data_IF_589083758021
#
_entry.id   IF_589083758021
#
_cell.length_a   1.000
_cell.length_b   1.000
_cell.length_c   1.000
_cell.angle_alpha   90.00
_cell.angle_beta   90.00
_cell.angle_gamma   90.00
#
_symmetry.space_group_name_H-M   'P 1'
#
loop_
_entity.id
_entity.type
_entity.pdbx_description
1 polymer ?
#
# COMPACT_ATOMS: atom_id res chain seq x y z
N UNK A 1 -47.11 17.21 47.15
CA UNK A 1 -46.48 16.19 45.96
C UNK A 1 -47.27 15.70 44.64
N UNK A 2 -46.89 16.36 43.93
CA UNK A 2 -47.47 15.92 42.48
C UNK A 2 -46.46 15.40 41.21
N UNK A 3 -47.32 13.52 41.13
CA UNK A 3 -46.77 12.76 40.53
C UNK A 3 -47.68 12.66 39.44
N UNK A 4 -47.72 13.47 38.37
CA UNK A 4 -48.60 13.31 37.10
C UNK A 4 -47.45 13.29 35.99
N UNK A 5 -47.65 11.75 35.42
CA UNK A 5 -46.69 11.72 34.57
C UNK A 5 -46.30 11.88 33.19
N UNK A 6 -45.30 12.42 32.89
CA UNK A 6 -45.15 12.72 31.75
C UNK A 6 -45.17 11.46 30.55
N UNK A 7 -46.32 11.09 30.29
CA UNK A 7 -45.88 10.33 28.90
C UNK A 7 -45.53 11.33 28.12
N UNK A 8 -44.19 10.40 28.20
CA UNK A 8 -43.57 10.83 26.66
C UNK A 8 -44.09 10.24 25.19
N UNK A 9 -44.71 11.32 24.41
CA UNK A 9 -45.03 10.57 22.89
C UNK A 9 -43.61 10.15 22.36
N UNK A 10 -42.98 9.41 22.38
CA UNK A 10 -41.94 9.48 21.77
C UNK A 10 -42.23 9.56 20.35
N UNK A 11 -42.20 10.18 19.43
CA UNK A 11 -42.88 10.83 18.22
C UNK A 11 -42.17 9.77 17.26
N UNK A 12 -42.66 9.57 16.30
CA UNK A 12 -42.31 8.74 14.80
C UNK A 12 -41.00 9.32 14.77
N UNK A 13 -40.63 10.60 15.07
CA UNK A 13 -39.44 11.40 14.92
C UNK A 13 -37.96 10.44 15.14
N UNK A 14 -38.71 10.81 16.77
CA UNK A 14 -37.06 9.45 17.21
C UNK A 14 -37.10 8.61 17.34
N UNK A 15 -37.95 7.83 16.59
CA UNK A 15 -37.62 6.25 16.09
C UNK A 15 -37.18 5.96 14.39
N UNK A 16 -37.24 7.52 13.89
CA UNK A 16 -36.65 7.77 12.24
C UNK A 16 -35.05 7.61 12.53
N UNK A 17 -34.85 8.93 13.95
CA UNK A 17 -33.70 9.43 14.71
C UNK A 17 -33.04 8.21 14.88
N UNK A 18 -33.30 7.17 15.62
CA UNK A 18 -32.93 5.84 15.91
C UNK A 18 -32.30 5.16 15.09
N UNK A 19 -33.10 4.56 13.81
CA UNK A 19 -32.95 3.92 12.70
C UNK A 19 -31.94 4.43 11.70
N UNK A 20 -31.97 5.72 11.52
CA UNK A 20 -31.15 6.27 10.59
C UNK A 20 -29.58 6.32 11.92
N UNK A 21 -29.43 6.38 13.38
CA UNK A 21 -28.26 6.37 13.74
C UNK A 21 -28.07 4.81 13.46
N UNK A 22 -29.02 3.66 13.47
CA UNK A 22 -28.67 2.33 13.67
C UNK A 22 -28.26 2.17 12.03
N UNK A 23 -28.33 2.96 10.90
CA UNK A 23 -28.18 2.42 9.45
C UNK A 23 -26.72 2.72 9.38
N UNK A 24 -26.55 4.18 9.99
CA UNK A 24 -25.26 4.76 9.91
C UNK A 24 -23.95 4.02 10.64
N UNK A 25 -24.46 3.68 11.68
CA UNK A 25 -23.25 2.29 12.39
C UNK A 25 -23.06 1.10 12.14
N UNK A 26 -24.37 0.28 11.02
CA UNK A 26 -24.15 -0.46 10.33
C UNK A 26 -23.32 0.07 8.55
N UNK A 27 -23.66 1.05 8.63
CA UNK A 27 -22.71 1.65 7.62
C UNK A 27 -21.13 1.79 7.61
N UNK A 28 -20.92 2.39 8.88
CA UNK A 28 -19.87 2.40 9.29
C UNK A 28 -19.03 1.18 9.56
N UNK A 29 -19.92 0.04 10.14
CA UNK A 29 -18.88 -1.41 10.22
C UNK A 29 -18.69 -1.81 9.12
N UNK A 30 -20.08 -2.14 8.27
CA UNK A 30 -19.43 -2.36 7.24
C UNK A 30 -18.48 -2.14 5.99
N UNK A 31 -18.49 -0.58 6.24
CA UNK A 31 -17.63 -0.24 5.08
C UNK A 31 -16.40 -0.68 6.36
N UNK A 32 -15.61 -0.94 7.45
CA UNK A 32 -14.84 -1.14 8.16
C UNK A 32 -14.70 -2.45 7.49
N UNK A 33 -15.68 -3.61 7.82
CA UNK A 33 -15.38 -5.19 7.43
C UNK A 33 -15.06 -5.20 5.96
N UNK A 34 -15.62 -4.46 4.87
CA UNK A 34 -15.35 -4.36 3.74
C UNK A 34 -13.67 -3.88 3.25
N UNK A 35 -13.69 -2.88 4.03
CA UNK A 35 -11.89 -2.36 3.92
C UNK A 35 -10.76 -3.55 4.56
N UNK A 36 -11.10 -4.37 5.25
CA UNK A 36 -10.84 -5.42 6.00
C UNK A 36 -10.99 -6.32 4.96
N UNK A 37 -11.77 -6.91 4.16
CA UNK A 37 -11.63 -8.03 3.38
C UNK A 37 -11.16 -7.70 1.98
N UNK A 38 -10.88 -6.18 1.72
CA UNK A 38 -10.55 -6.05 0.64
C UNK A 38 -8.90 -5.51 0.91
N UNK A 39 -8.36 -5.76 2.05
CA UNK A 39 -7.27 -5.46 2.45
C UNK A 39 -6.44 -6.92 2.69
N UNK A 40 -7.25 -7.64 3.40
CA UNK A 40 -7.04 -9.46 3.02
C UNK A 40 -7.26 -10.02 1.82
N UNK A 41 -7.83 -9.95 1.00
CA UNK A 41 -7.49 -10.23 -0.66
C UNK A 41 -6.33 -9.47 -0.97
N UNK A 42 -6.26 -8.07 -0.62
CA UNK A 42 -4.86 -7.71 -1.22
C UNK A 42 -3.91 -7.87 -0.57
N UNK A 43 -3.29 -8.79 0.83
CA UNK A 43 -2.52 -9.05 1.15
C UNK A 43 -1.93 -10.59 0.55
N UNK A 44 -3.11 -11.60 0.30
CA UNK A 44 -3.27 -12.61 0.02
C UNK A 44 -2.64 -12.71 -1.21
N UNK A 45 -2.94 -11.30 -2.24
CA UNK A 45 -2.50 -11.34 -3.72
C UNK A 45 -0.98 -10.31 -4.02
N UNK A 46 -0.88 -9.57 -3.10
CA UNK A 46 0.26 -8.96 -2.25
C UNK A 46 1.57 -9.97 -2.20
N UNK A 47 0.81 -11.61 -1.70
CA UNK A 47 1.78 -12.58 -1.52
C UNK A 47 1.62 -13.21 -3.14
N UNK A 48 1.36 -12.17 -4.54
CA UNK A 48 1.62 -12.77 -5.53
C UNK A 48 3.74 -13.36 -5.73
N UNK A 49 3.59 -14.38 -5.70
CA UNK A 49 4.85 -15.15 -5.44
C UNK A 49 5.12 -14.79 -7.27
N UNK A 50 5.95 -13.49 -7.13
CA UNK A 50 6.65 -13.24 -8.12
C UNK A 50 7.71 -14.62 -8.47
N UNK A 51 7.39 -15.25 -9.62
CA UNK A 51 7.81 -16.74 -9.89
C UNK A 51 9.33 -16.86 -9.89
N UNK A 52 9.48 -17.95 -8.59
CA UNK A 52 11.14 -18.13 -8.23
C UNK A 52 12.35 -17.90 -9.22
N UNK A 53 11.88 -17.51 -10.43
CA UNK A 53 13.08 -16.71 -10.96
C UNK A 53 13.92 -15.45 -10.33
N UNK A 54 15.15 -14.87 -10.61
CA UNK A 54 15.72 -14.26 -10.07
C UNK A 54 15.36 -12.73 -10.25
N UNK A 55 14.27 -11.86 -9.85
CA UNK A 55 14.30 -10.98 -10.19
C UNK A 55 14.04 -9.80 -9.90
N UNK A 56 14.47 -8.76 -10.28
CA UNK A 56 15.01 -7.54 -9.78
C UNK A 56 13.77 -6.65 -9.17
N UNK A 57 13.92 -6.04 -7.89
CA UNK A 57 12.48 -5.84 -7.12
C UNK A 57 13.20 -4.43 -6.41
N UNK A 58 12.47 -3.58 -6.66
CA UNK A 58 12.15 -1.92 -6.26
C UNK A 58 11.33 -1.56 -5.51
N UNK A 59 11.21 -1.07 -4.63
CA UNK A 59 10.26 -0.86 -3.27
C UNK A 59 10.70 0.90 -3.13
N UNK A 60 9.76 1.42 -3.63
CA UNK A 60 9.39 3.34 -3.32
C UNK A 60 8.78 3.41 -1.78
N UNK A 61 9.34 3.96 -1.22
CA UNK A 61 9.19 4.68 0.53
C UNK A 61 8.71 5.52 0.56
N UNK A 62 8.67 6.18 1.40
CA UNK A 62 8.07 7.79 1.40
C UNK A 62 9.15 8.64 1.26
N UNK A 63 10.61 7.92 1.95
CA UNK A 63 11.94 8.97 1.93
C UNK A 63 12.82 8.12 1.21
N UNK A 64 12.95 6.87 0.89
CA UNK A 64 13.83 6.03 0.50
C UNK A 64 13.37 4.89 -0.77
N UNK A 65 14.45 4.56 -1.31
CA UNK A 65 13.75 3.89 -2.36
C UNK A 65 14.80 2.22 -1.84
N UNK A 66 14.41 0.98 -1.91
CA UNK A 66 14.93 -0.15 -1.67
C UNK A 66 15.02 -0.89 -3.03
N UNK A 67 16.48 -1.09 -3.20
CA UNK A 67 17.03 -2.09 -4.75
C UNK A 67 17.08 -3.64 -4.12
N UNK A 68 16.79 -4.36 -5.01
CA UNK A 68 17.27 -5.51 -4.82
C UNK A 68 17.38 -6.28 -6.25
N UNK A 69 18.70 -7.05 -6.39
CA UNK A 69 18.85 -7.88 -7.51
C UNK A 69 18.71 -9.16 -7.13
N UNK A 70 18.34 -10.08 -7.60
CA UNK A 70 18.11 -11.43 -7.82
C UNK A 70 18.29 -12.00 -5.95
N UNK A 71 19.12 -12.40 -5.42
CA UNK A 71 19.52 -13.18 -3.88
C UNK A 71 20.25 -11.83 -3.31
N UNK A 72 20.74 -10.80 -4.22
CA UNK A 72 21.38 -9.96 -3.15
C UNK A 72 20.76 -9.21 -2.11
N UNK A 73 21.45 -8.82 -1.11
CA UNK A 73 21.53 -8.25 -0.19
C UNK A 73 20.62 -6.72 -0.79
N UNK A 74 19.69 -6.56 -0.01
CA UNK A 74 18.37 -5.16 -0.52
C UNK A 74 19.85 -3.65 0.06
N UNK A 75 19.90 -3.22 -1.22
CA UNK A 75 20.51 -2.21 -1.03
C UNK A 75 18.79 -0.95 -0.81
N UNK A 76 19.71 0.58 0.15
CA UNK A 76 18.48 1.10 0.67
C UNK A 76 19.18 2.52 0.18
N UNK A 77 18.51 3.43 -0.47
CA UNK A 77 18.92 4.43 -1.57
C UNK A 77 17.85 5.55 -1.05
N UNK A 78 18.42 6.80 -0.41
CA UNK A 78 17.59 7.58 -0.25
C UNK A 78 17.73 8.58 -1.36
N UNK A 79 16.55 9.81 -1.25
CA UNK A 79 15.94 10.38 -2.65
C UNK A 79 16.68 10.91 -2.98
N UNK A 80 17.72 11.79 -2.13
CA UNK A 80 19.07 12.54 -2.22
C UNK A 80 19.77 11.82 -3.45
N UNK A 81 20.15 10.61 -3.10
CA UNK A 81 20.75 9.70 -4.10
C UNK A 81 20.46 9.08 -5.64
N UNK A 82 18.71 9.02 -5.07
CA UNK A 82 18.04 8.63 -6.49
C UNK A 82 18.18 10.05 -7.77
N UNK A 83 18.34 11.32 -7.14
CA UNK A 83 18.17 12.38 -7.82
C UNK A 83 20.30 12.12 -8.54
N UNK A 84 20.55 11.97 -7.67
CA UNK A 84 22.42 11.77 -7.90
C UNK A 84 22.73 10.47 -9.24
N UNK A 85 21.61 9.58 -9.31
CA UNK A 85 21.69 8.52 -10.32
C UNK A 85 22.24 7.09 -9.44
N UNK A 86 22.14 7.16 -8.93
CA UNK A 86 22.51 6.22 -8.34
C UNK A 86 21.48 4.94 -8.25
N UNK A 87 20.13 4.71 -8.88
CA UNK A 87 19.23 3.75 -9.23
C UNK A 87 19.66 3.86 -10.94
N UNK A 88 20.10 4.52 -11.32
CA UNK A 88 20.47 4.57 -13.31
C UNK A 88 21.62 3.51 -13.15
N UNK A 89 22.72 3.48 -12.01
CA UNK A 89 23.41 2.78 -12.04
C UNK A 89 23.58 1.48 -11.77
N UNK A 90 22.66 1.33 -10.44
CA UNK A 90 21.85 0.34 -10.16
C UNK A 90 21.29 -0.35 -11.71
N UNK A 91 20.47 0.20 -12.52
CA UNK A 91 19.50 0.32 -13.11
C UNK A 91 20.03 -0.93 -14.95
N UNK A 92 21.50 -0.34 -15.07
CA UNK A 92 22.40 -0.67 -16.13
C UNK A 92 22.96 -2.30 -15.68
N UNK A 93 22.72 -2.35 -14.28
CA UNK A 93 23.65 -3.96 -14.20
C UNK A 93 22.26 -5.10 -13.99
N UNK A 94 21.01 -4.30 -14.47
CA UNK A 94 19.95 -5.33 -14.39
C UNK A 94 19.27 -6.27 -15.59
N UNK A 95 19.68 -7.04 -15.74
CA UNK A 95 19.26 -8.03 -16.47
C UNK A 95 17.73 -8.57 -16.44
N UNK A 96 16.79 -7.60 -17.44
CA UNK A 96 15.36 -8.32 -17.50
C UNK A 96 14.36 -7.43 -17.01
N UNK A 97 13.29 -8.39 -16.28
CA UNK A 97 12.17 -7.41 -15.90
C UNK A 97 11.94 -7.06 -14.30
N UNK A 98 11.89 -5.80 -14.28
CA UNK A 98 12.10 -4.80 -13.06
C UNK A 98 10.42 -5.13 -12.61
N UNK A 99 10.41 -5.48 -11.25
CA UNK A 99 9.05 -4.98 -10.44
C UNK A 99 9.18 -3.86 -9.49
N UNK A 100 8.30 -3.08 -9.95
CA UNK A 100 8.39 -1.79 -9.33
C UNK A 100 6.94 -1.33 -8.31
N UNK A 101 7.77 -2.00 -6.80
CA UNK A 101 6.30 -1.76 -5.94
C UNK A 101 6.31 -0.26 -5.31
N UNK A 102 5.01 0.15 -5.19
CA UNK A 102 5.30 1.58 -4.93
C UNK A 102 4.37 1.35 -3.27
N UNK A 103 4.92 1.83 -2.24
CA UNK A 103 4.32 1.96 -0.70
C UNK A 103 2.92 2.81 -0.85
N UNK A 104 2.23 2.73 0.13
CA UNK A 104 1.12 4.05 0.07
C UNK A 104 1.45 5.58 -0.22
N UNK A 105 2.56 5.77 1.13
CA UNK A 105 3.24 6.98 1.14
C UNK A 105 4.39 7.47 -0.25
N UNK A 106 4.09 6.63 -0.82
CA UNK A 106 5.67 6.64 -1.59
C UNK A 106 5.56 7.32 -3.48
N UNK A 107 4.44 8.61 -3.11
CA UNK A 107 4.06 8.97 -4.05
C UNK A 107 5.35 9.84 -4.96
N UNK A 108 5.86 10.67 -4.18
CA UNK A 108 7.12 11.57 -4.69
C UNK A 108 8.53 10.19 -4.84
N UNK A 109 8.79 9.41 -4.16
CA UNK A 109 9.85 8.55 -4.90
C UNK A 109 9.49 7.97 -5.75
N UNK A 110 7.98 7.54 -5.76
CA UNK A 110 7.62 6.72 -6.82
C UNK A 110 8.41 7.38 -8.20
N UNK A 111 7.40 8.93 -8.33
CA UNK A 111 8.10 9.64 -9.85
C UNK A 111 9.13 9.84 -9.78
N UNK A 112 10.32 9.94 -8.86
CA UNK A 112 11.59 9.77 -9.06
C UNK A 112 12.26 8.42 -9.39
N UNK A 113 12.11 7.47 -8.95
CA UNK A 113 12.27 6.18 -9.30
C UNK A 113 11.91 5.85 -11.31
N UNK A 114 10.56 6.37 -11.46
CA UNK A 114 10.11 5.84 -12.90
C UNK A 114 10.60 6.52 -13.59
N UNK A 115 11.14 7.84 -13.06
CA UNK A 115 12.31 8.86 -13.69
C UNK A 115 13.66 8.19 -14.02
N UNK A 116 14.05 7.51 -12.90
CA UNK A 116 15.54 7.09 -12.89
C UNK A 116 15.42 6.06 -14.08
N UNK A 117 14.78 5.18 -13.25
CA UNK A 117 14.57 3.37 -14.04
C UNK A 117 14.20 4.10 -16.01
N UNK A 118 13.59 4.88 -16.07
CA UNK A 118 13.12 5.50 -17.76
C UNK A 118 14.47 6.23 -18.45
N UNK A 119 15.13 6.83 -17.85
CA UNK A 119 16.53 7.12 -18.19
C UNK A 119 17.27 6.36 -18.40
N UNK A 120 18.00 5.22 -17.31
CA UNK A 120 18.34 4.28 -17.56
C UNK A 120 18.34 2.99 -18.90
N UNK A 121 16.91 2.95 -19.42
CA UNK A 121 16.12 2.52 -20.56
C UNK A 121 15.96 1.38 -20.37
N UNK A 122 15.48 0.69 -19.18
CA UNK A 122 14.58 -0.43 -18.88
C UNK A 122 13.29 -0.48 -19.65
N UNK A 123 13.16 -1.26 -20.44
CA UNK A 123 12.26 -1.63 -20.92
C UNK A 123 10.73 -2.35 -20.74
N UNK A 124 11.46 -3.32 -19.57
CA UNK A 124 10.14 -4.27 -19.07
C UNK A 124 9.98 -4.31 -17.85
N UNK A 125 8.78 -2.71 -17.24
CA UNK A 125 9.17 -2.54 -16.23
C UNK A 125 7.33 -3.16 -15.44
N UNK A 126 7.17 -3.84 -14.25
CA UNK A 126 5.57 -3.93 -14.25
C UNK A 126 5.43 -3.06 -13.14
N UNK A 127 4.72 -2.76 -12.51
CA UNK A 127 4.01 -2.22 -11.04
C UNK A 127 3.11 -2.46 -10.46
N UNK A 128 3.20 -2.60 -9.16
CA UNK A 128 2.16 -2.56 -8.03
C UNK A 128 2.36 -2.08 -6.93
N UNK A 129 0.69 -1.85 -6.45
CA UNK A 129 0.95 -0.22 -5.48
C UNK A 129 0.37 -0.91 -4.59
N UNK A 130 0.71 -1.05 -3.51
CA UNK A 130 0.46 -1.91 -2.44
C UNK A 130 -0.86 -1.10 -1.95
N UNK A 131 -2.29 -1.30 -1.76
CA UNK A 131 -3.10 -1.06 -0.76
C UNK A 131 -3.34 -1.37 0.09
N UNK A 132 -4.11 -0.76 1.29
CA UNK A 132 -3.89 -0.92 2.59
C UNK A 132 -2.61 -0.76 3.32
N UNK A 133 -2.88 -1.04 4.82
CA UNK A 133 -1.80 -0.72 6.01
C UNK A 133 -0.94 -1.53 6.28
N UNK A 134 -0.34 -1.58 5.22
CA UNK A 134 1.24 -2.34 5.17
C UNK A 134 2.40 -0.57 5.72
N UNK A 135 2.30 -0.69 6.44
CA UNK A 135 3.05 0.47 7.71
C UNK A 135 4.28 0.33 7.19
N UNK A 136 5.07 -0.47 6.63
CA UNK A 136 6.40 -1.52 6.66
C UNK A 136 6.88 -2.27 5.84
N UNK A 137 6.59 -1.93 4.56
CA UNK A 137 6.54 -3.20 3.24
C UNK A 137 8.38 -3.34 3.56
N UNK A 138 8.73 -4.58 3.55
CA UNK A 138 10.24 -5.15 3.16
C UNK A 138 10.28 -6.05 1.95
N UNK A 139 11.29 -5.48 1.10
CA UNK A 139 11.46 -7.10 0.26
C UNK A 139 12.06 -8.06 0.98
N UNK A 140 11.53 -9.38 0.06
CA UNK A 140 12.25 -10.50 1.17
C UNK A 140 12.42 -11.25 -0.47
N UNK A 141 13.06 -12.28 0.04
CA UNK A 141 13.34 -12.89 -1.38
C UNK A 141 12.11 -13.65 -2.32
N UNK A 142 11.79 -13.61 -3.41
CA UNK A 142 10.95 -13.49 -4.13
C UNK A 142 9.72 -12.36 -3.94
N UNK A 143 9.61 -11.40 -3.11
CA UNK A 143 8.78 -10.30 -2.80
C UNK A 143 8.83 -9.54 -1.71
N UNK A 144 7.49 -9.06 -1.66
CA UNK A 144 7.81 -7.66 -0.31
C UNK A 144 6.69 -8.50 0.71
N UNK A 145 7.23 -7.95 2.44
CA UNK A 145 6.30 -8.53 3.42
C UNK A 145 6.04 -7.29 3.86
N UNK A 146 4.46 -6.92 4.39
CA UNK A 146 3.96 -6.00 5.17
C UNK A 146 4.62 -6.44 6.67
N UNK A 147 5.63 -5.38 7.16
CA UNK A 147 6.03 -6.03 8.67
C UNK A 147 5.08 -5.17 9.69
N UNK A 148 4.81 -5.71 11.00
CA UNK A 148 4.00 -4.95 11.61
C UNK A 148 4.56 -4.36 12.88
#
# INVERSE_FOLDING_TARGET
MSLGGAGEEIGATDLFFSLAAVLIVLLCITSQALRGTLAAETEAEIGAQIGAAPVSLVLARAEEVVLRHGDGAPLRVPLDAVLAGVVEDWARGVDGQVWVIIAEDAADSAFLLDTALSRAGLAEMRRVRLAGPCARPRLVAGGVACGG
#
